data_IF_728972270473
#
_entry.id   IF_728972270473
#
_cell.length_a   1.000
_cell.length_b   1.000
_cell.length_c   1.000
_cell.angle_alpha   90.00
_cell.angle_beta   90.00
_cell.angle_gamma   90.00
#
_symmetry.space_group_name_H-M   'P 1'
#
loop_
_entity.id
_entity.type
_entity.pdbx_description
1 polymer ?
#
# COMPACT_ATOMS: atom_id res chain seq x y z
N UNK A 1 24.48 8.98 11.13
CA UNK A 1 23.62 9.53 10.19
C UNK A 1 23.99 9.26 8.96
N UNK A 2 23.31 9.38 8.09
CA UNK A 2 23.85 8.79 6.79
C UNK A 2 24.86 10.08 6.09
N UNK A 3 25.26 9.29 5.69
CA UNK A 3 26.27 10.54 4.57
C UNK A 3 26.07 10.90 3.73
N UNK A 4 25.73 12.40 3.96
CA UNK A 4 25.12 13.07 2.27
C UNK A 4 26.16 13.85 1.27
N UNK A 5 26.09 13.72 0.45
CA UNK A 5 27.51 14.11 -0.94
C UNK A 5 26.48 14.69 -1.44
N UNK A 6 26.58 16.22 -1.19
CA UNK A 6 26.18 17.34 -2.45
C UNK A 6 26.89 17.29 -3.90
N UNK A 7 26.36 16.34 -4.85
CA UNK A 7 26.26 16.23 -5.96
C UNK A 7 25.63 16.99 -6.86
N UNK A 8 25.83 18.01 -7.13
CA UNK A 8 24.75 18.94 -8.38
C UNK A 8 24.64 18.72 -9.68
N UNK A 9 23.61 18.27 -10.23
CA UNK A 9 23.75 18.30 -11.86
C UNK A 9 23.58 19.68 -12.29
N UNK A 10 24.08 19.46 -13.57
CA UNK A 10 24.23 21.24 -14.32
C UNK A 10 22.93 21.26 -14.47
N UNK A 11 22.65 22.48 -14.46
CA UNK A 11 21.76 23.29 -14.54
C UNK A 11 21.50 23.01 -16.16
N UNK A 12 19.67 23.05 -16.33
CA UNK A 12 19.47 22.82 -17.66
C UNK A 12 17.89 22.07 -17.91
N UNK A 13 17.12 22.58 -18.47
CA UNK A 13 15.77 22.73 -18.59
C UNK A 13 15.12 21.34 -18.42
N UNK A 14 16.21 20.53 -18.53
CA UNK A 14 15.32 19.16 -18.50
C UNK A 14 15.17 18.23 -17.18
N UNK A 15 16.42 18.05 -15.98
CA UNK A 15 17.03 17.55 -15.30
C UNK A 15 17.18 18.64 -14.09
N UNK A 16 17.58 20.07 -14.16
CA UNK A 16 17.78 20.97 -13.49
C UNK A 16 17.09 22.24 -13.78
N UNK A 17 16.23 22.74 -13.93
CA UNK A 17 15.79 24.28 -14.61
C UNK A 17 15.94 25.31 -13.98
N UNK A 18 16.86 25.25 -12.63
CA UNK A 18 17.07 26.15 -11.30
C UNK A 18 15.66 27.40 -11.37
N UNK A 19 14.57 26.66 -11.55
CA UNK A 19 13.46 27.51 -10.78
C UNK A 19 13.15 27.14 -9.55
N UNK A 20 12.72 28.24 -8.25
CA UNK A 20 12.93 28.51 -7.05
C UNK A 20 11.38 27.58 -6.70
N UNK A 21 11.85 26.76 -5.76
CA UNK A 21 10.22 26.19 -4.91
C UNK A 21 9.93 26.91 -4.11
N UNK A 22 8.43 27.04 -4.32
CA UNK A 22 7.49 27.74 -3.51
C UNK A 22 7.52 27.59 -2.26
N UNK A 23 8.39 27.20 -1.58
CA UNK A 23 8.64 26.41 0.12
C UNK A 23 8.30 24.80 0.22
N UNK A 24 8.77 24.17 1.00
CA UNK A 24 8.88 22.54 1.12
C UNK A 24 7.68 22.84 2.07
N UNK A 25 6.84 21.75 1.51
CA UNK A 25 5.17 21.44 2.32
C UNK A 25 5.07 19.65 2.75
N UNK A 26 6.23 19.11 2.08
CA UNK A 26 5.79 17.81 2.15
C UNK A 26 7.25 17.24 1.63
N UNK A 27 7.62 15.71 1.46
CA UNK A 27 8.47 14.75 1.02
C UNK A 27 7.36 14.03 0.67
N UNK A 28 8.27 13.70 -0.35
CA UNK A 28 7.75 12.19 -1.84
C UNK A 28 8.66 11.62 -2.05
N UNK A 29 8.22 10.27 -1.46
CA UNK A 29 9.35 8.87 -1.15
C UNK A 29 8.34 8.55 -3.28
N UNK A 30 10.00 8.09 -3.32
CA UNK A 30 10.10 7.29 -4.40
C UNK A 30 10.92 6.01 -4.26
N UNK A 31 11.10 5.45 -5.22
CA UNK A 31 11.88 4.06 -5.79
C UNK A 31 12.68 4.45 -6.91
N UNK A 32 14.22 3.98 -7.21
CA UNK A 32 14.92 3.86 -8.78
C UNK A 32 14.02 3.15 -9.61
N UNK A 33 13.91 1.80 -9.52
CA UNK A 33 13.55 0.83 -9.82
C UNK A 33 14.51 0.21 -11.04
N UNK A 34 15.84 0.94 -10.87
CA UNK A 34 16.59 0.37 -11.41
C UNK A 34 17.69 -0.55 -11.11
N UNK A 35 17.73 -1.86 -10.89
CA UNK A 35 18.76 -2.88 -10.48
C UNK A 35 19.95 -2.95 -10.20
N UNK A 36 20.40 -2.49 -9.38
CA UNK A 36 22.23 -2.27 -8.81
C UNK A 36 22.51 -1.40 -9.01
N UNK A 37 21.87 -0.33 -9.53
CA UNK A 37 22.51 1.37 -9.82
C UNK A 37 22.52 1.97 -8.36
N UNK A 38 23.58 2.19 -7.50
CA UNK A 38 23.82 3.17 -6.73
C UNK A 38 23.22 4.66 -6.68
N UNK A 39 23.20 5.35 -5.43
CA UNK A 39 23.04 6.68 -6.08
C UNK A 39 23.98 7.56 -6.25
N UNK A 40 24.94 7.09 -6.68
CA UNK A 40 25.85 8.14 -7.45
C UNK A 40 25.81 7.41 -9.11
N UNK A 41 25.70 6.16 -9.37
CA UNK A 41 25.12 5.56 -10.72
C UNK A 41 24.00 6.80 -11.03
N UNK A 42 23.27 6.90 -10.46
CA UNK A 42 21.34 7.70 -10.82
C UNK A 42 22.15 8.98 -11.14
N UNK A 43 22.48 9.45 -10.11
CA UNK A 43 23.00 10.88 -9.87
C UNK A 43 24.25 10.98 -11.31
N UNK A 44 24.58 10.19 -11.93
CA UNK A 44 25.34 10.58 -12.83
C UNK A 44 24.27 10.10 -13.95
N UNK A 45 23.44 9.41 -14.46
CA UNK A 45 22.46 9.11 -15.78
C UNK A 45 21.59 10.61 -15.53
N UNK A 46 21.08 11.01 -14.31
CA UNK A 46 20.34 12.53 -14.25
C UNK A 46 21.43 13.82 -14.89
N UNK A 47 22.92 13.51 -14.73
CA UNK A 47 23.29 15.15 -15.35
C UNK A 47 23.98 14.29 -16.50
N UNK A 48 23.73 13.58 -17.27
CA UNK A 48 24.37 12.98 -18.64
C UNK A 48 23.24 12.04 -19.39
N UNK A 49 22.83 10.87 -19.96
CA UNK A 49 22.32 10.52 -20.55
C UNK A 49 20.34 10.96 -20.59
N UNK A 50 19.72 11.28 -19.18
CA UNK A 50 18.45 11.75 -18.98
C UNK A 50 18.43 13.85 -20.08
N UNK A 51 19.67 14.08 -19.92
CA UNK A 51 19.43 15.55 -20.12
C UNK A 51 19.82 15.16 -22.21
N UNK A 52 20.83 14.08 -22.71
CA UNK A 52 20.75 13.98 -23.76
C UNK A 52 19.63 13.77 -24.56
N UNK A 53 18.65 12.57 -24.20
CA UNK A 53 17.68 12.19 -23.96
C UNK A 53 15.82 13.37 -23.82
N UNK A 54 16.40 14.05 -23.61
CA UNK A 54 15.94 15.16 -23.10
C UNK A 54 14.66 14.91 -22.51
N UNK A 55 14.42 14.17 -21.34
CA UNK A 55 13.93 13.70 -20.66
C UNK A 55 13.49 15.04 -19.67
N UNK A 56 12.26 15.09 -18.79
CA UNK A 56 11.80 16.17 -17.97
C UNK A 56 11.58 15.36 -16.71
N UNK A 57 12.62 14.72 -15.76
CA UNK A 57 12.96 13.90 -14.91
C UNK A 57 13.95 14.55 -14.11
N UNK A 58 13.28 14.16 -13.18
CA UNK A 58 14.94 14.25 -11.37
C UNK A 58 14.32 14.29 -10.37
N UNK A 59 15.09 14.39 -9.12
CA UNK A 59 14.27 14.26 -7.60
C UNK A 59 16.01 15.43 -7.33
N UNK A 60 15.37 15.20 -5.92
CA UNK A 60 16.37 15.84 -4.84
C UNK A 60 17.88 15.48 -4.16
N UNK A 61 17.14 13.97 -4.14
CA UNK A 61 18.08 12.80 -3.06
C UNK A 61 17.75 11.54 -4.24
N UNK A 62 19.15 11.01 -4.10
CA UNK A 62 18.90 9.51 -4.03
C UNK A 62 19.77 8.49 -3.40
N UNK A 63 19.17 7.77 -2.20
CA UNK A 63 19.92 7.37 -1.48
C UNK A 63 20.23 5.69 -1.81
N UNK A 64 21.15 5.52 -1.18
CA UNK A 64 21.38 3.94 -1.44
C UNK A 64 21.82 3.55 0.19
N UNK A 65 22.36 1.70 0.59
CA UNK A 65 23.30 1.83 1.38
C UNK A 65 24.59 2.37 1.72
N UNK A 66 25.09 2.98 0.81
CA UNK A 66 26.46 3.84 1.30
C UNK A 66 26.30 5.12 2.07
N UNK A 67 25.35 5.79 1.23
CA UNK A 67 25.04 7.59 1.16
C UNK A 67 24.00 8.40 0.17
N UNK A 68 23.56 8.91 0.60
CA UNK A 68 22.54 10.19 0.40
C UNK A 68 23.37 10.77 -0.93
N UNK A 69 23.06 10.77 -2.52
CA UNK A 69 23.44 11.70 -3.16
C UNK A 69 22.42 12.90 -3.32
N UNK A 70 22.98 14.12 -3.01
CA UNK A 70 22.03 15.54 -3.64
C UNK A 70 21.98 16.19 -4.19
N UNK A 71 21.53 15.96 -5.48
CA UNK A 71 21.61 16.03 -7.06
C UNK A 71 21.03 17.43 -7.15
N UNK A 72 19.99 17.98 -6.82
CA UNK A 72 19.37 19.10 -7.00
C UNK A 72 18.86 20.20 -5.45
N UNK A 73 19.75 21.44 -5.24
CA UNK A 73 19.21 22.37 -4.12
C UNK A 73 17.53 22.18 -3.78
N UNK A 74 17.66 22.01 -2.72
CA UNK A 74 16.43 21.79 -1.56
C UNK A 74 15.54 22.64 -2.26
N UNK A 75 15.94 24.13 -2.81
CA UNK A 75 15.06 25.57 -3.06
C UNK A 75 14.98 25.28 -4.16
N UNK A 76 15.18 24.16 -5.07
CA UNK A 76 14.96 24.06 -6.34
C UNK A 76 14.39 23.22 -6.81
N UNK A 77 13.16 23.74 -7.74
CA UNK A 77 12.17 22.48 -8.18
C UNK A 77 12.81 21.18 -8.91
N UNK A 78 12.63 20.54 -8.58
CA UNK A 78 12.78 18.62 -8.93
C UNK A 78 11.72 18.52 -9.88
N UNK A 79 11.73 17.53 -11.00
CA UNK A 79 10.86 16.92 -11.77
C UNK A 79 10.16 15.55 -11.06
N UNK A 80 9.63 15.33 -10.33
CA UNK A 80 9.82 13.97 -9.77
C UNK A 80 8.23 13.51 -9.46
N UNK A 81 7.18 14.45 -9.08
CA UNK A 81 5.96 14.19 -8.77
C UNK A 81 4.58 14.87 -9.46
N UNK A 82 5.05 15.23 -10.46
CA UNK A 82 3.81 15.98 -11.59
C UNK A 82 3.67 15.01 -12.87
N UNK A 83 2.42 15.00 -12.74
CA UNK A 83 1.96 14.20 -14.12
C UNK A 83 0.28 14.89 -14.05
N UNK A 84 0.48 14.97 -15.26
CA UNK A 84 -0.78 15.85 -15.88
C UNK A 84 -1.24 16.76 -15.23
N UNK A 85 -0.68 17.62 -14.06
CA UNK A 85 -1.64 18.40 -13.00
C UNK A 85 -2.13 17.92 -12.12
N UNK A 86 -1.98 16.83 -11.77
CA UNK A 86 -2.54 16.17 -10.90
C UNK A 86 -1.72 15.74 -9.60
N UNK A 87 -2.56 16.28 -8.60
CA UNK A 87 -1.97 16.22 -7.03
C UNK A 87 -2.86 16.20 -6.42
N UNK A 88 -3.28 14.99 -5.80
CA UNK A 88 -4.76 13.95 -4.63
C UNK A 88 -4.24 14.94 -3.47
N UNK A 89 -2.79 14.80 -2.58
CA UNK A 89 -2.47 15.40 -1.79
C UNK A 89 -3.10 16.98 -1.54
N UNK A 90 -3.68 17.52 -0.27
CA UNK A 90 -4.39 18.76 -0.20
C UNK A 90 -2.52 19.57 -0.15
N UNK A 91 -2.09 19.53 0.71
CA UNK A 91 -0.53 20.34 0.82
C UNK A 91 0.44 20.58 -0.10
N UNK A 92 0.13 20.29 -1.44
CA UNK A 92 1.15 19.93 -2.02
C UNK A 92 0.32 20.42 -3.73
N UNK A 93 -0.65 20.75 -3.44
CA UNK A 93 -1.55 21.68 -4.49
C UNK A 93 -0.48 22.89 -4.70
N UNK A 94 -1.20 23.07 -6.31
CA UNK A 94 -1.60 22.39 -7.10
C UNK A 94 -0.37 21.77 -7.95
N UNK A 95 0.81 22.19 -7.56
CA UNK A 95 1.95 21.17 -7.99
C UNK A 95 3.37 20.88 -6.64
N UNK A 96 3.21 19.13 -7.15
CA UNK A 96 4.01 18.99 -5.97
C UNK A 96 5.14 18.96 -6.28
N UNK A 97 5.74 19.29 -7.21
CA UNK A 97 7.06 19.51 -7.64
C UNK A 97 7.70 20.87 -7.10
N UNK A 98 6.94 21.84 -7.09
CA UNK A 98 7.23 23.08 -6.32
C UNK A 98 7.18 23.62 -4.86
N UNK A 99 6.33 21.96 -4.53
CA UNK A 99 6.21 22.49 -2.71
C UNK A 99 7.13 21.39 -2.18
N UNK A 100 7.39 20.22 -2.66
CA UNK A 100 7.81 19.37 -2.12
C UNK A 100 9.58 18.59 -2.30
N UNK A 101 9.74 18.29 -1.54
CA UNK A 101 11.09 17.41 -1.76
C UNK A 101 10.97 15.58 -1.90
N UNK A 102 11.42 15.49 -3.77
CA UNK A 102 11.76 14.12 -3.91
C UNK A 102 12.88 13.55 -3.10
N UNK A 103 12.88 12.30 -2.50
CA UNK A 103 13.67 11.28 -2.64
C UNK A 103 13.18 10.04 -2.91
N UNK A 104 14.42 9.16 -3.50
CA UNK A 104 14.61 8.10 -4.48
C UNK A 104 15.21 7.23 -3.87
N UNK A 105 14.62 6.12 -3.30
CA UNK A 105 15.22 4.81 -2.29
C UNK A 105 16.04 3.95 -3.64
N UNK A 106 17.01 3.84 -3.82
CA UNK A 106 18.26 2.47 -4.59
C UNK A 106 17.47 1.44 -4.40
N UNK A 107 17.67 0.52 -5.20
CA UNK A 107 17.25 -0.83 -5.49
C UNK A 107 18.80 -1.71 -5.66
N UNK A 108 18.60 -2.53 -5.02
CA UNK A 108 19.56 -3.68 -5.21
C UNK A 108 19.55 -4.63 -6.48
N UNK A 109 20.55 -5.48 -6.74
CA UNK A 109 20.28 -6.00 -8.06
C UNK A 109 19.21 -6.84 -8.20
N UNK A 110 18.46 -7.85 -7.06
CA UNK A 110 17.11 -8.47 -7.07
C UNK A 110 15.93 -7.34 -7.12
N UNK A 111 16.05 -6.30 -7.18
CA UNK A 111 15.12 -5.43 -7.53
C UNK A 111 14.26 -4.95 -5.85
N UNK A 112 15.10 -5.22 -5.21
CA UNK A 112 14.36 -5.12 -3.67
C UNK A 112 15.32 -3.85 -3.02
N UNK A 113 13.96 -2.95 -2.06
CA UNK A 113 15.06 -1.81 -1.33
C UNK A 113 15.55 -2.32 -0.04
N UNK A 114 16.76 -2.44 -0.32
CA UNK A 114 17.24 -2.80 1.14
C UNK A 114 17.37 -2.34 2.26
N UNK A 115 17.49 -2.88 3.61
CA UNK A 115 16.77 -2.55 4.94
C UNK A 115 18.03 -1.12 5.36
N UNK A 116 19.22 -0.89 4.86
CA UNK A 116 19.70 -0.22 5.12
C UNK A 116 19.69 1.02 4.21
N UNK A 117 19.23 1.00 3.46
CA UNK A 117 18.51 2.53 1.99
C UNK A 117 17.39 2.78 2.68
N UNK A 118 16.73 2.19 3.83
CA UNK A 118 15.28 2.50 4.53
C UNK A 118 15.86 3.35 5.38
N UNK A 119 17.19 2.98 6.08
CA UNK A 119 17.24 3.24 7.06
C UNK A 119 18.03 4.49 6.91
N UNK A 120 18.95 4.50 6.34
CA UNK A 120 19.82 5.68 5.46
C UNK A 120 18.76 7.06 5.04
N UNK A 121 17.60 6.19 4.25
CA UNK A 121 16.44 7.34 3.84
C UNK A 121 16.06 7.84 5.22
N UNK A 122 15.44 7.08 6.00
CA UNK A 122 14.87 7.61 7.23
C UNK A 122 15.54 8.92 7.90
N UNK A 123 16.66 8.57 8.19
CA UNK A 123 17.77 9.25 8.81
C UNK A 123 17.80 10.53 7.91
N UNK A 124 17.96 10.53 6.64
CA UNK A 124 18.26 11.82 5.65
C UNK A 124 16.66 12.31 5.76
N UNK A 125 15.27 11.88 5.50
CA UNK A 125 14.11 11.97 5.82
C UNK A 125 13.60 12.81 7.51
N UNK A 126 14.00 12.51 8.31
CA UNK A 126 14.05 12.82 9.53
C UNK A 126 14.99 14.38 10.02
N UNK A 127 15.88 14.61 8.83
CA UNK A 127 16.67 15.73 9.10
C UNK A 127 15.98 16.58 8.28
N UNK A 128 15.35 16.10 6.58
CA UNK A 128 14.32 17.10 6.88
C UNK A 128 13.38 17.62 6.86
N UNK A 129 12.48 16.74 7.89
CA UNK A 129 11.44 16.76 8.28
C UNK A 129 11.90 18.22 9.86
N UNK A 130 13.38 18.01 10.39
CA UNK A 130 13.57 18.81 11.40
C UNK A 130 13.76 20.08 10.91
N UNK A 131 14.49 19.83 9.95
CA UNK A 131 14.83 21.40 9.10
C UNK A 131 13.40 22.40 8.92
N UNK A 132 12.41 21.69 8.36
CA UNK A 132 11.89 22.41 7.44
C UNK A 132 9.99 21.96 8.13
N UNK A 133 10.36 21.76 9.89
CA UNK A 133 8.78 21.77 10.42
C UNK A 133 8.32 20.68 9.52
N UNK A 134 8.15 20.01 9.77
CA UNK A 134 7.15 19.21 8.87
C UNK A 134 7.28 17.75 10.24
N UNK A 135 5.84 17.42 9.82
CA UNK A 135 5.15 15.83 11.00
C UNK A 135 5.56 14.78 10.03
N UNK A 136 5.48 14.10 10.67
CA UNK A 136 5.90 12.35 9.85
C UNK A 136 4.26 12.26 8.71
N UNK A 137 3.87 12.82 9.37
CA UNK A 137 2.05 13.05 7.81
C UNK A 137 2.34 13.83 6.58
N UNK A 138 3.44 14.41 6.60
CA UNK A 138 3.90 14.89 5.11
C UNK A 138 4.73 14.51 4.49
N UNK A 139 5.41 13.47 4.72
CA UNK A 139 5.65 12.12 4.32
C UNK A 139 4.93 11.14 3.37
N UNK A 140 5.09 10.98 2.31
CA UNK A 140 4.16 10.78 1.02
C UNK A 140 4.30 10.06 -0.41
N UNK A 141 3.62 9.34 -0.45
CA UNK A 141 4.53 8.44 -1.95
C UNK A 141 3.99 9.10 -2.64
N UNK A 142 4.92 8.99 -4.16
CA UNK A 142 4.38 9.00 -5.53
C UNK A 142 2.77 9.15 -5.83
N UNK A 143 2.85 7.84 -5.41
CA UNK A 143 1.04 7.12 -5.42
C UNK A 143 0.70 7.83 -4.88
N UNK A 144 0.39 8.25 -3.70
CA UNK A 144 -0.24 9.09 -3.02
C UNK A 144 -0.38 10.81 -3.66
N UNK A 145 0.31 11.16 -4.50
CA UNK A 145 0.14 12.43 -5.28
C UNK A 145 -0.86 12.14 -6.67
N UNK A 146 -0.21 11.44 -6.97
CA UNK A 146 -0.81 10.95 -8.69
C UNK A 146 -1.08 9.50 -8.96
N UNK A 147 -1.25 9.03 -8.31
CA UNK A 147 -1.54 7.44 -8.36
C UNK A 147 -0.42 6.67 -9.26
N UNK A 148 0.54 7.09 -9.50
CA UNK A 148 1.62 6.23 -10.38
C UNK A 148 1.86 5.22 -9.09
N UNK A 149 2.36 3.86 -10.00
CA UNK A 149 2.70 3.01 -8.75
C UNK A 149 3.93 3.13 -8.39
N UNK A 150 4.53 4.14 -7.70
CA UNK A 150 5.83 4.64 -7.00
C UNK A 150 5.54 4.78 -5.33
N UNK A 151 6.67 4.12 -4.67
CA UNK A 151 7.54 3.00 -4.65
C UNK A 151 6.99 1.78 -5.38
N UNK A 152 6.61 0.99 -5.86
CA UNK A 152 6.10 0.06 -6.40
C UNK A 152 5.71 -1.21 -4.71
N UNK A 153 7.16 -1.24 -3.77
CA UNK A 153 7.18 -2.28 -2.93
C UNK A 153 5.85 -1.62 -1.96
N UNK A 154 5.98 -0.48 -1.55
CA UNK A 154 5.23 0.36 -0.56
C UNK A 154 3.76 0.35 -0.94
N UNK A 155 3.37 0.50 -2.39
CA UNK A 155 2.04 0.07 -2.72
C UNK A 155 1.86 -0.82 -3.07
N UNK A 156 2.53 -1.84 -3.05
CA UNK A 156 1.73 -3.24 -3.13
C UNK A 156 1.73 -3.52 -1.11
N UNK A 157 2.73 -3.25 -0.74
CA UNK A 157 2.22 -2.94 0.75
C UNK A 157 2.68 -1.95 1.61
N UNK A 158 1.63 -1.30 1.52
CA UNK A 158 0.79 0.10 2.48
C UNK A 158 1.74 0.45 3.90
N UNK A 159 1.63 -0.97 4.47
CA UNK A 159 2.42 -0.72 6.08
C UNK A 159 3.73 -0.35 5.84
N UNK A 160 4.48 -0.74 5.07
CA UNK A 160 5.99 0.23 4.70
C UNK A 160 6.05 1.57 4.66
N UNK A 161 5.07 2.26 4.18
CA UNK A 161 5.48 4.01 4.64
C UNK A 161 4.58 4.19 6.14
N UNK A 162 4.25 3.09 6.47
CA UNK A 162 3.58 3.20 8.42
C UNK A 162 4.97 3.23 9.05
N UNK A 163 5.44 2.21 8.57
CA UNK A 163 6.43 1.45 9.44
C UNK A 163 8.13 2.69 8.83
N UNK A 164 7.72 2.95 7.74
CA UNK A 164 8.94 4.43 7.22
C UNK A 164 8.94 5.67 8.20
N UNK A 165 7.33 5.98 8.15
CA UNK A 165 6.86 7.36 9.13
C UNK A 165 6.99 7.01 10.69
N UNK A 166 6.79 5.76 10.80
CA UNK A 166 7.19 5.72 12.82
C UNK A 166 8.60 5.37 12.92
N UNK A 167 9.54 4.51 12.09
CA UNK A 167 10.90 5.23 11.94
C UNK A 167 11.16 6.66 11.85
N UNK A 168 11.23 7.65 11.34
CA UNK A 168 11.53 8.79 11.11
C UNK A 168 10.90 9.62 12.10
N UNK A 169 9.54 9.05 12.70
CA UNK A 169 9.26 9.79 14.23
C UNK A 169 10.14 9.67 15.19
N UNK A 170 10.61 8.37 15.47
CA UNK A 170 11.72 7.75 16.25
C UNK A 170 12.75 8.71 16.09
N UNK A 171 13.53 9.14 15.25
CA UNK A 171 14.68 9.69 14.88
C UNK A 171 14.66 11.09 15.13
N UNK A 172 12.88 11.74 14.77
CA UNK A 172 12.60 12.93 15.66
C UNK A 172 12.86 13.79 16.81
N UNK A 173 12.95 12.19 17.78
CA UNK A 173 13.23 12.43 19.15
C UNK A 173 11.65 12.50 19.44
N UNK A 174 10.60 12.58 18.70
CA UNK A 174 9.22 12.56 19.69
C UNK A 174 9.49 11.18 20.40
N UNK A 175 9.56 11.08 21.61
CA UNK A 175 9.24 10.26 22.74
C UNK A 175 8.13 10.54 23.12
N UNK A 176 6.91 10.08 22.39
CA UNK A 176 5.94 9.22 22.87
C UNK A 176 5.90 8.33 24.28
N UNK A 177 6.61 9.08 25.08
CA UNK A 177 6.56 8.19 26.62
C UNK A 177 5.94 6.72 26.00
N UNK A 178 6.78 5.66 26.04
CA UNK A 178 6.53 4.09 26.20
C UNK A 178 7.31 3.77 27.23
N UNK A 179 6.89 3.91 28.54
CA UNK A 179 7.59 2.93 29.64
C UNK A 179 7.55 1.82 28.94
N UNK A 180 8.87 1.04 28.64
CA UNK A 180 8.86 -0.18 28.66
C UNK A 180 9.12 -1.15 29.55
N UNK A 181 7.77 -1.65 29.96
CA UNK A 181 8.03 -2.78 30.86
C UNK A 181 7.20 -4.05 30.16
N UNK A 182 8.38 -5.48 30.00
CA UNK A 182 8.31 -6.22 29.29
C UNK A 182 7.30 -6.86 30.04
N UNK A 183 5.87 -7.64 29.87
CA UNK A 183 5.41 -8.42 30.82
C UNK A 183 4.28 -9.18 29.58
N UNK A 184 4.47 -10.40 29.58
CA UNK A 184 3.50 -11.37 29.24
C UNK A 184 1.98 -11.32 29.42
N UNK A 185 1.33 -11.82 27.88
CA UNK A 185 -0.13 -12.19 27.99
C UNK A 185 -0.93 -12.27 29.10
N UNK A 186 -2.00 -11.33 28.62
CA UNK A 186 -3.24 -11.50 29.48
C UNK A 186 -4.51 -10.61 28.49
N UNK A 187 -5.31 -10.97 27.91
CA UNK A 187 -6.46 -10.04 27.40
C UNK A 187 -7.37 -9.53 28.88
N UNK A 188 -7.02 -8.18 28.87
CA UNK A 188 -7.67 -7.22 29.62
C UNK A 188 -8.85 -6.04 28.47
N UNK A 189 -10.03 -6.12 29.49
CA UNK A 189 -10.86 -4.99 28.83
C UNK A 189 -10.83 -3.64 28.55
N UNK A 190 -11.54 -3.72 27.23
CA UNK A 190 -11.43 -1.95 26.58
C UNK A 190 -11.67 -1.00 27.28
N UNK A 191 -10.56 -0.03 27.00
CA UNK A 191 -11.13 1.35 27.24
C UNK A 191 -10.75 1.77 25.69
N UNK A 192 -12.33 2.54 25.22
CA UNK A 192 -12.76 2.92 24.18
C UNK A 192 -11.46 3.68 23.51
N UNK A 193 -10.89 2.83 22.39
CA UNK A 193 -10.24 3.21 21.12
C UNK A 193 -10.98 4.18 20.09
N UNK A 194 -10.86 5.28 20.45
CA UNK A 194 -11.65 6.01 19.35
C UNK A 194 -10.91 5.95 17.50
N UNK A 195 -11.19 5.55 16.54
CA UNK A 195 -10.81 5.33 15.05
C UNK A 195 -11.65 6.44 14.40
N UNK A 196 -10.89 7.56 13.92
CA UNK A 196 -11.94 8.66 12.76
C UNK A 196 -11.28 8.68 11.41
N UNK A 197 -11.41 9.02 10.61
CA UNK A 197 -11.20 9.68 9.27
C UNK A 197 -9.83 10.54 9.53
N UNK A 198 -8.40 10.11 8.95
CA UNK A 198 -7.19 9.96 9.14
C UNK A 198 -6.28 9.35 10.33
N UNK A 199 -7.20 8.92 11.48
CA UNK A 199 -6.46 7.70 11.97
C UNK A 199 -5.54 6.48 11.04
N UNK A 200 -4.87 6.09 11.74
CA UNK A 200 -3.30 5.19 10.92
C UNK A 200 -3.23 4.21 11.97
N UNK A 201 -2.38 2.61 11.22
CA UNK A 201 -2.03 1.94 12.14
C UNK A 201 -2.63 0.67 12.41
N UNK A 202 -1.96 -0.43 13.01
CA UNK A 202 -2.23 -1.74 13.37
C UNK A 202 -3.50 -1.57 13.77
N UNK A 203 -4.27 -1.08 14.41
CA UNK A 203 -5.78 -1.14 15.02
C UNK A 203 -6.71 -0.49 14.43
N UNK A 204 -6.51 0.58 13.30
CA UNK A 204 -6.96 0.35 12.02
C UNK A 204 -7.25 -0.38 11.15
N UNK A 205 -6.45 -1.56 10.72
CA UNK A 205 -6.08 -1.95 9.98
C UNK A 205 -6.71 -3.52 10.65
N UNK A 206 -6.60 -3.63 12.04
CA UNK A 206 -7.17 -4.90 12.37
C UNK A 206 -9.13 -4.07 12.37
N UNK A 207 -9.65 -3.16 12.48
CA UNK A 207 -11.09 -2.93 12.61
C UNK A 207 -11.24 -3.20 11.22
N UNK A 208 -10.68 -2.81 10.23
CA UNK A 208 -10.79 -2.85 8.65
C UNK A 208 -10.85 -4.34 8.64
N UNK A 209 -10.39 -5.62 8.82
CA UNK A 209 -10.21 -6.40 8.81
C UNK A 209 -11.34 -7.54 9.22
N UNK A 210 -11.58 -7.28 10.47
CA UNK A 210 -13.05 -6.87 10.76
C UNK A 210 -14.68 -7.06 10.50
N UNK A 211 -14.32 -5.35 9.91
CA UNK A 211 -15.43 -5.03 8.88
C UNK A 211 -15.65 -5.79 7.54
N UNK A 212 -14.29 -5.80 6.72
CA UNK A 212 -14.30 -7.01 5.87
C UNK A 212 -14.71 -8.66 6.01
N UNK A 213 -14.39 -8.74 7.40
CA UNK A 213 -14.64 -10.58 7.44
C UNK A 213 -16.44 -10.59 8.05
N UNK A 214 -16.98 -8.99 8.48
CA UNK A 214 -18.37 -9.06 8.97
C UNK A 214 -19.15 -8.67 7.58
N UNK A 215 -18.35 -8.28 6.24
CA UNK A 215 -18.96 -8.21 5.04
C UNK A 215 -19.57 -6.60 4.46
N UNK A 216 -18.82 -6.06 5.33
CA UNK A 216 -18.87 -4.47 5.07
C UNK A 216 -17.49 -4.06 4.06
N UNK A 217 -17.40 -3.94 2.87
CA UNK A 217 -16.68 -3.70 1.72
C UNK A 217 -15.65 -2.77 1.72
N UNK A 218 -14.36 -3.01 1.55
CA UNK A 218 -13.19 -2.20 1.80
C UNK A 218 -12.62 -2.41 -0.19
N UNK A 219 -13.34 -2.17 -0.99
CA UNK A 219 -12.81 -2.85 -2.10
C UNK A 219 -11.37 -2.34 -2.71
N UNK A 220 -11.14 -1.15 -2.72
CA UNK A 220 -10.06 -0.48 -3.55
C UNK A 220 -8.63 -0.66 -3.06
N UNK A 221 -8.87 -0.45 -1.13
CA UNK A 221 -7.37 -0.61 -0.37
C UNK A 221 -7.70 -1.80 0.73
N UNK A 222 -8.70 -2.24 0.86
CA UNK A 222 -9.02 -3.27 1.78
C UNK A 222 -8.17 -2.68 3.38
N UNK A 223 -8.05 -3.51 4.01
CA UNK A 223 -7.61 -3.90 5.16
C UNK A 223 -5.60 -3.11 4.99
N UNK A 224 -5.80 -1.88 4.85
CA UNK A 224 -4.65 -0.68 4.30
C UNK A 224 -3.80 -0.56 5.73
N UNK A 225 -4.59 -0.27 6.70
CA UNK A 225 -4.31 0.81 8.15
C UNK A 225 -4.24 1.78 8.29
N UNK A 226 -5.38 2.55 7.11
CA UNK A 226 -5.40 3.98 6.56
C UNK A 226 -7.04 4.25 6.88
N UNK A 227 -7.29 4.78 8.07
CA UNK A 227 -8.80 5.32 7.96
C UNK A 227 -9.29 6.54 7.28
N UNK A 228 -9.22 5.84 5.93
CA UNK A 228 -9.08 6.51 4.35
C UNK A 228 -10.82 6.57 4.34
N UNK A 229 -11.33 7.17 3.02
CA UNK A 229 -12.81 6.94 2.24
C UNK A 229 -13.41 6.09 2.55
N UNK A 230 -13.14 4.48 2.35
CA UNK A 230 -13.55 3.38 2.63
C UNK A 230 -13.64 3.01 3.63
N UNK A 231 -13.12 3.28 4.59
CA UNK A 231 -12.93 2.78 6.05
C UNK A 231 -14.39 3.36 6.41
N UNK A 232 -14.34 5.03 6.61
CA UNK A 232 -15.52 5.83 7.01
C UNK A 232 -17.02 5.57 6.14
N UNK A 233 -16.68 4.50 4.65
CA UNK A 233 -18.26 4.37 4.18
C UNK A 233 -18.42 2.87 4.94
N UNK A 234 -17.76 2.03 5.55
CA UNK A 234 -17.52 1.25 5.52
C UNK A 234 -18.21 1.04 7.20
N UNK A 235 -17.40 1.76 7.94
CA UNK A 235 -18.03 2.36 9.45
C UNK A 235 -19.65 2.77 9.26
N UNK A 236 -20.02 3.84 8.39
CA UNK A 236 -21.32 4.35 8.49
C UNK A 236 -22.21 3.30 8.07
N UNK A 237 -21.84 1.98 7.18
CA UNK A 237 -23.19 1.31 6.41
C UNK A 237 -23.15 0.09 7.90
N UNK A 238 -22.17 -0.12 8.91
CA UNK A 238 -22.08 -0.70 10.14
C UNK A 238 -22.98 0.16 10.76
N UNK A 239 -23.00 1.25 11.22
CA UNK A 239 -23.52 1.77 11.99
C UNK A 239 -25.44 2.21 11.49
N UNK A 240 -25.33 2.23 10.03
CA UNK A 240 -26.61 2.11 9.68
C UNK A 240 -27.39 1.31 9.74
N UNK A 241 -27.03 -0.12 9.32
CA UNK A 241 -27.37 -1.53 9.41
C UNK A 241 -27.82 -1.92 10.90
N UNK A 242 -27.17 -1.41 11.86
CA UNK A 242 -27.04 -0.93 13.49
C UNK A 242 -27.57 -0.62 14.06
N UNK A 243 -28.16 0.64 13.59
CA UNK A 243 -29.57 1.45 13.76
C UNK A 243 -29.05 2.47 14.89
N UNK A 244 -27.52 2.55 14.57
CA UNK A 244 -26.88 3.72 15.92
C UNK A 244 -26.58 5.18 15.19
N UNK A 245 -26.22 6.03 15.48
CA UNK A 245 -26.00 7.26 15.03
C UNK A 245 -24.35 7.36 13.81
N UNK A 246 -24.47 7.90 12.60
CA UNK A 246 -24.01 7.26 11.25
C UNK A 246 -22.86 8.51 11.35
N UNK A 247 -22.04 8.62 12.00
CA UNK A 247 -20.97 9.29 11.82
C UNK A 247 -19.51 8.99 11.03
N UNK A 248 -19.65 7.87 10.87
CA UNK A 248 -18.22 6.95 10.65
C UNK A 248 -17.38 7.20 11.64
N UNK A 249 -17.49 7.63 12.74
CA UNK A 249 -16.12 7.46 13.89
C UNK A 249 -16.47 5.76 14.18
N UNK A 250 -15.37 5.15 14.53
CA UNK A 250 -15.34 3.84 15.49
C UNK A 250 -14.93 4.31 16.67
N UNK A 251 -16.19 4.12 17.76
CA UNK A 251 -16.12 4.10 19.22
C UNK A 251 -16.80 3.32 19.80
N UNK A 252 -16.59 3.42 21.20
CA UNK A 252 -17.74 2.17 21.98
C UNK A 252 -18.97 1.94 21.45
N UNK A 253 -19.39 2.61 20.88
CA UNK A 253 -20.58 2.40 20.45
C UNK A 253 -21.04 1.37 19.42
N UNK A 254 -19.70 1.78 18.10
CA UNK A 254 -19.50 0.90 16.72
C UNK A 254 -18.93 -0.21 17.17
N UNK A 255 -17.62 -0.26 18.43
CA UNK A 255 -17.31 -1.57 18.25
C UNK A 255 -18.50 -2.57 19.08
N UNK A 256 -19.34 -2.34 20.16
CA UNK A 256 -20.29 -2.96 21.00
C UNK A 256 -21.15 -3.67 19.60
N UNK A 257 -21.51 -3.22 18.60
CA UNK A 257 -22.40 -3.42 17.39
C UNK A 257 -21.81 -4.06 16.23
N UNK A 258 -19.97 -4.20 16.16
CA UNK A 258 -18.92 -4.92 15.51
C UNK A 258 -19.10 -6.14 16.07
N UNK A 259 -18.25 -6.58 17.48
CA UNK A 259 -18.56 -7.48 18.27
C UNK A 259 -20.31 -8.19 18.12
N UNK A 260 -21.15 -8.07 18.49
CA UNK A 260 -22.36 -8.62 18.15
C UNK A 260 -22.80 -9.57 16.74
N UNK A 261 -22.38 -8.52 15.98
CA UNK A 261 -22.24 -9.29 14.54
C UNK A 261 -21.19 -10.43 14.75
N UNK A 262 -20.44 -9.81 15.01
CA UNK A 262 -19.11 -11.07 15.10
C UNK A 262 -19.41 -11.98 15.61
N UNK A 263 -20.03 -11.83 16.93
CA UNK A 263 -21.02 -13.19 17.61
C UNK A 263 -21.68 -13.87 16.92
N UNK A 264 -22.72 -13.21 16.47
CA UNK A 264 -23.81 -13.59 15.66
C UNK A 264 -23.47 -14.45 14.15
N UNK A 265 -22.12 -14.39 13.88
CA UNK A 265 -21.70 -14.78 12.47
C UNK A 265 -20.71 -16.11 12.63
N UNK A 266 -20.59 -16.05 14.29
CA UNK A 266 -19.90 -17.15 14.57
C UNK A 266 -21.04 -18.29 15.41
N UNK A 267 -21.83 -17.50 16.07
CA UNK A 267 -23.09 -18.56 16.43
C UNK A 267 -23.48 -19.59 14.89
N UNK A 268 -23.75 -18.43 14.02
CA UNK A 268 -24.32 -19.33 12.68
C UNK A 268 -23.27 -20.34 11.72
N UNK A 269 -21.82 -19.96 12.30
CA UNK A 269 -20.96 -20.76 11.53
C UNK A 269 -20.79 -22.12 11.74
N UNK A 270 -21.29 -22.45 13.56
CA UNK A 270 -21.49 -23.97 14.21
C UNK A 270 -22.27 -24.38 13.67
N UNK A 271 -22.76 -24.27 12.28
CA UNK A 271 -23.75 -25.09 11.50
C UNK A 271 -23.87 -24.96 9.84
N UNK A 272 -22.36 -25.06 9.89
CA UNK A 272 -21.51 -25.60 8.17
C UNK A 272 -20.19 -25.42 8.16
N UNK A 273 -19.59 -26.01 8.63
CA UNK A 273 -17.64 -26.04 8.09
C UNK A 273 -18.12 -26.48 6.81
N UNK A 274 -18.40 -25.56 6.27
CA UNK A 274 -18.11 -25.97 4.53
C UNK A 274 -16.69 -26.13 4.21
N UNK A 275 -16.24 -27.50 4.28
CA UNK A 275 -15.30 -27.85 4.05
C UNK A 275 -15.54 -27.84 2.36
N UNK A 276 -14.66 -27.18 2.11
CA UNK A 276 -14.32 -26.94 0.28
C UNK A 276 -13.90 -28.06 -0.10
N UNK A 277 -14.15 -29.07 -0.38
CA UNK A 277 -13.48 -30.09 -1.53
C UNK A 277 -13.38 -29.77 -2.48
N UNK A 278 -12.10 -28.93 -3.06
CA UNK A 278 -11.55 -28.75 -4.09
C UNK A 278 -11.36 -29.83 -5.12
N UNK A 279 -12.13 -29.36 -6.49
CA UNK A 279 -11.94 -30.77 -7.18
C UNK A 279 -10.24 -31.32 -7.71
N UNK A 280 -10.00 -32.07 -7.71
CA UNK A 280 -8.59 -32.63 -8.30
C UNK A 280 -8.92 -32.84 -9.77
N UNK A 281 -7.45 -32.12 -10.44
CA UNK A 281 -7.73 -32.71 -12.25
C UNK A 281 -7.28 -31.00 -12.56
N UNK A 282 -7.43 -30.55 -14.02
CA UNK A 282 -6.89 -29.48 -14.88
C UNK A 282 -7.89 -28.74 -15.16
N UNK A 283 -8.42 -27.81 -14.58
CA UNK A 283 -9.62 -26.73 -15.41
C UNK A 283 -8.86 -25.39 -15.67
N UNK A 284 -8.91 -25.27 -17.34
CA UNK A 284 -8.44 -24.22 -18.47
C UNK A 284 -9.56 -23.99 -19.22
N UNK A 285 -9.45 -22.75 -20.19
CA UNK A 285 -10.36 -22.04 -20.79
C UNK A 285 -10.65 -23.42 -21.73
N UNK A 286 -11.75 -24.02 -22.50
CA UNK A 286 -11.73 -24.70 -23.23
C UNK A 286 -12.45 -24.71 -24.34
N UNK A 287 -12.89 -25.07 -25.37
CA UNK A 287 -14.35 -25.19 -26.59
C UNK A 287 -14.62 -26.88 -27.08
N UNK A 288 -16.20 -26.64 -26.43
CA UNK A 288 -16.95 -25.67 -25.25
C UNK A 288 -16.27 -25.51 -24.44
N UNK A 289 -16.48 -24.65 -23.26
CA UNK A 289 -16.12 -24.31 -22.02
C UNK A 289 -16.42 -25.55 -21.08
N UNK A 290 -15.50 -25.99 -20.34
CA UNK A 290 -15.68 -26.80 -19.18
C UNK A 290 -16.75 -26.72 -18.02
N UNK A 291 -17.17 -26.90 -17.81
CA UNK A 291 -18.75 -26.74 -16.82
C UNK A 291 -19.38 -27.70 -15.55
N UNK A 292 -19.70 -27.74 -14.71
CA UNK A 292 -20.21 -28.50 -13.77
C UNK A 292 -19.92 -27.90 -12.43
N UNK A 293 -20.42 -28.77 -11.27
CA UNK A 293 -20.35 -28.68 -9.65
C UNK A 293 -18.61 -28.11 -9.91
N UNK A 294 -17.67 -29.00 -10.21
CA UNK A 294 -16.28 -29.19 -9.70
C UNK A 294 -15.95 -27.32 -10.06
N UNK A 295 -16.29 -27.06 -11.13
CA UNK A 295 -16.16 -25.51 -12.21
C UNK A 295 -17.08 -24.61 -10.36
N UNK A 296 -17.51 -24.68 -10.09
CA UNK A 296 -18.33 -23.83 -9.24
C UNK A 296 -17.62 -23.85 -8.08
N UNK A 297 -17.55 -24.71 -7.62
CA UNK A 297 -16.30 -25.43 -6.65
C UNK A 297 -14.89 -24.49 -6.66
N UNK A 298 -14.44 -24.21 -7.88
CA UNK A 298 -13.57 -23.47 -7.56
C UNK A 298 -13.25 -22.00 -7.41
N UNK A 299 -14.70 -21.62 -8.62
CA UNK A 299 -15.15 -20.26 -8.51
C UNK A 299 -15.77 -19.94 -6.94
N UNK A 300 -16.27 -20.92 -6.05
CA UNK A 300 -17.08 -20.44 -4.54
C UNK A 300 -15.07 -20.29 -4.12
N UNK A 301 -14.35 -20.95 -3.97
CA UNK A 301 -13.38 -21.33 -3.18
C UNK A 301 -12.67 -19.94 -3.81
N UNK A 302 -12.19 -19.68 -4.64
CA UNK A 302 -11.69 -17.50 -5.37
C UNK A 302 -12.34 -16.87 -4.60
N UNK A 303 -13.89 -16.69 -4.45
CA UNK A 303 -14.81 -16.31 -4.35
C UNK A 303 -14.49 -15.61 -2.86
N UNK A 304 -14.46 -16.64 -1.96
CA UNK A 304 -14.10 -16.65 -0.56
C UNK A 304 -12.73 -16.12 -0.22
N UNK A 305 -11.45 -16.27 -1.21
CA UNK A 305 -10.20 -15.89 -0.95
C UNK A 305 -10.56 -14.11 -1.76
N UNK A 306 -11.76 -13.72 -2.07
CA UNK A 306 -11.83 -12.56 -2.93
C UNK A 306 -11.41 -12.07 -4.44
N UNK A 307 -11.08 -13.31 -4.89
CA UNK A 307 -10.39 -13.43 -6.29
C UNK A 307 -12.11 -13.98 -7.12
N UNK A 308 -12.98 -12.99 -7.48
CA UNK A 308 -14.20 -13.53 -7.74
C UNK A 308 -14.01 -13.47 -9.58
N UNK A 309 -14.45 -13.90 -10.36
CA UNK A 309 -14.98 -13.94 -11.68
C UNK A 309 -15.33 -12.82 -12.44
N UNK A 310 -15.90 -12.29 -12.01
CA UNK A 310 -16.70 -11.24 -12.53
C UNK A 310 -17.85 -10.31 -11.34
N UNK A 311 -16.74 -9.41 -10.72
CA UNK A 311 -17.35 -8.92 -9.31
C UNK A 311 -18.46 -8.02 -9.66
N UNK A 312 -19.43 -8.09 -8.96
CA UNK A 312 -20.27 -7.09 -9.31
C UNK A 312 -21.59 -7.79 -10.17
N UNK A 313 -21.55 -8.83 -11.08
CA UNK A 313 -22.40 -9.54 -11.93
C UNK A 313 -23.24 -10.58 -10.49
N UNK A 314 -24.57 -10.93 -11.60
CA UNK A 314 -24.79 -11.59 -10.61
C UNK A 314 -24.19 -12.71 -10.38
N UNK A 315 -24.41 -13.05 -8.92
CA UNK A 315 -23.53 -14.14 -8.28
C UNK A 315 -22.06 -14.15 -8.28
N UNK A 316 -21.64 -12.38 -7.99
CA UNK A 316 -20.13 -12.33 -8.70
C UNK A 316 -19.61 -13.04 -9.53
N UNK A 317 -19.80 -13.79 -10.56
CA UNK A 317 -19.82 -14.25 -11.56
C UNK A 317 -19.43 -16.44 -11.60
N UNK A 318 -20.40 -16.61 -10.43
CA UNK A 318 -20.14 -17.89 -10.44
C UNK A 318 -20.94 -18.54 -10.57
N UNK A 319 -21.08 -19.03 -11.85
CA UNK A 319 -21.90 -19.32 -12.94
C UNK A 319 -21.64 -21.15 -13.44
N UNK A 320 -20.88 -21.34 -12.64
CA UNK A 320 -20.09 -23.00 -12.97
C UNK A 320 -19.52 -23.48 -14.67
N UNK A 321 -19.06 -22.15 -14.96
CA UNK A 321 -18.54 -22.31 -16.30
C UNK A 321 -16.91 -21.86 -16.44
N UNK A 322 -16.45 -22.89 -16.70
CA UNK A 322 -14.68 -22.52 -16.66
C UNK A 322 -14.20 -21.39 -17.78
N UNK A 323 -15.00 -19.98 -17.81
CA UNK A 323 -14.55 -19.53 -18.59
C UNK A 323 -13.26 -18.21 -19.01
N UNK A 324 -13.03 -17.22 -19.49
CA UNK A 324 -12.17 -16.43 -19.52
C UNK A 324 -12.59 -15.36 -17.99
N UNK A 325 -13.45 -15.49 -17.71
CA UNK A 325 -13.19 -14.32 -16.59
C UNK A 325 -13.09 -15.34 -15.20
N UNK A 326 -13.51 -16.74 -15.14
CA UNK A 326 -12.65 -17.54 -14.07
C UNK A 326 -11.44 -17.80 -14.52
N UNK A 327 -10.89 -17.93 -15.68
CA UNK A 327 -9.51 -18.11 -16.00
C UNK A 327 -8.55 -16.75 -15.46
N UNK A 328 -8.92 -15.49 -15.47
CA UNK A 328 -8.45 -14.38 -15.04
C UNK A 328 -8.45 -14.62 -13.44
N UNK A 329 -9.75 -14.82 -13.02
CA UNK A 329 -9.84 -14.92 -11.43
C UNK A 329 -8.38 -16.02 -10.91
N UNK A 330 -8.43 -16.78 -11.64
CA UNK A 330 -7.00 -18.17 -11.57
C UNK A 330 -5.78 -17.00 -11.33
N UNK A 331 -5.86 -16.52 -12.44
CA UNK A 331 -4.16 -15.70 -12.91
C UNK A 331 -4.20 -14.91 -11.90
N UNK A 332 -5.13 -14.27 -11.48
CA UNK A 332 -4.75 -13.02 -10.22
C UNK A 332 -4.34 -13.65 -8.79
N UNK A 333 -4.76 -14.64 -8.62
CA UNK A 333 -4.89 -15.54 -7.59
C UNK A 333 -3.42 -15.79 -7.23
N UNK A 334 -3.30 -16.55 -8.42
CA UNK A 334 -1.30 -17.64 -9.15
C UNK A 334 -0.45 -16.55 -9.03
N UNK A 335 -0.28 -14.76 -9.25
CA UNK A 335 0.02 -13.84 -9.48
C UNK A 335 0.09 -13.63 -8.05
N UNK A 336 -0.91 -13.28 -7.10
CA UNK A 336 -0.80 -13.02 -5.82
C UNK A 336 0.06 -13.87 -4.90
N UNK A 337 -0.08 -15.46 -5.26
CA UNK A 337 0.79 -16.37 -4.51
C UNK A 337 2.15 -17.02 -4.79
N UNK A 338 2.38 -16.44 -5.88
CA UNK A 338 3.92 -16.78 -6.55
C UNK A 338 3.76 -17.97 -7.63
N UNK A 339 2.92 -18.47 -7.86
CA UNK A 339 2.96 -19.43 -8.75
C UNK A 339 2.82 -18.66 -10.36
N UNK A 340 3.30 -19.44 -11.51
CA UNK A 340 3.03 -19.03 -12.60
C UNK A 340 1.86 -18.87 -12.97
N UNK A 341 1.61 -17.62 -13.23
CA UNK A 341 0.30 -16.73 -13.64
C UNK A 341 -0.10 -17.12 -14.98
N UNK A 342 -0.59 -18.80 -15.22
CA UNK A 342 -1.20 -18.94 -16.46
C UNK A 342 -3.18 -19.18 -17.24
N UNK A 343 -3.58 -18.60 -15.68
CA UNK A 343 -4.89 -18.87 -15.26
C UNK A 343 -5.72 -20.20 -15.31
N UNK A 344 -4.66 -21.57 -15.37
CA UNK A 344 -5.28 -22.95 -15.24
C UNK A 344 -4.57 -23.16 -13.67
N UNK A 345 -6.96 -23.75 -13.28
CA UNK A 345 -6.04 -24.62 -11.65
C UNK A 345 -5.38 -25.66 -12.57
N UNK A 346 -4.72 -26.01 -11.53
CA UNK A 346 -3.79 -27.70 -11.17
C UNK A 346 -3.73 -27.78 -9.94
N UNK A 347 -3.14 -28.45 -9.53
CA UNK A 347 -2.37 -28.93 -8.27
C UNK A 347 -1.96 -28.29 -7.36
N UNK A 348 -0.95 -27.62 -7.98
CA UNK A 348 -0.24 -26.07 -7.19
C UNK A 348 -1.11 -25.12 -6.72
N UNK A 349 -1.91 -24.86 -7.73
CA UNK A 349 -3.27 -23.89 -7.09
C UNK A 349 -4.27 -24.05 -6.32
N UNK A 350 -4.54 -25.34 -6.43
CA UNK A 350 -5.43 -26.32 -5.65
C UNK A 350 -5.00 -25.63 -4.30
N UNK A 351 -3.86 -26.51 -3.64
CA UNK A 351 -2.84 -26.63 -2.60
C UNK A 351 -2.92 -25.40 -2.42
N UNK A 352 -2.72 -24.66 -2.61
CA UNK A 352 -2.73 -22.95 -1.91
C UNK A 352 -3.71 -22.70 -1.52
N UNK A 353 -5.28 -22.87 -2.36
CA UNK A 353 -6.49 -22.27 -2.35
C UNK A 353 -7.14 -23.41 -0.86
N UNK A 354 -6.87 -24.40 -0.96
CA UNK A 354 -7.09 -25.21 0.36
C UNK A 354 -6.23 -24.78 1.56
N UNK A 355 -4.91 -24.51 1.66
CA UNK A 355 -4.23 -24.03 2.59
C UNK A 355 -4.71 -22.87 3.07
N UNK A 356 -5.28 -21.63 2.44
CA UNK A 356 -5.81 -20.11 2.35
C UNK A 356 -7.18 -20.46 3.05
N UNK A 357 -8.15 -21.82 2.98
CA UNK A 357 -8.88 -21.78 3.36
C UNK A 357 -9.37 -22.76 4.55
N UNK A 358 -8.67 -23.04 5.43
CA UNK A 358 -8.58 -23.92 6.40
C UNK A 358 -8.38 -22.70 7.40
#
# INVERSE_FOLDING_TARGET
MVKVVKNYVKVNRYTRPGLKLSGVKGIVMHWTATPGASALNERNYFNGTCIADKRYASTHYFVDRKEAQHIIPENEVAYHAHDQNRSYVSFLKPNANTKAIGVEMCVEKDGKIHSETVQNTAELVADLCKRYGLSTDKIVRHYDVTNKSCPLPWVSDSSQLSAFRKKVGALLGNKTVSKTTASTSQPSKSTGTILKKGSSGSQVKALQKRLIAVGFSLPKYGADGSYGYETVQAVKSLQKKAGIAVDGIYGPATEKELSAIEAKKKNSSNSKKTSYTLPSGIFKVTSPLTKGTAVRQIQEALAALYFYPDKGAKNNGIDGYFGPKTANAVKRFQLMHGLSADGIYGPKTKAIIEALLK
#
